data_IF_635875285649
#
_entry.id   IF_635875285649
#
_cell.length_a   1.000
_cell.length_b   1.000
_cell.length_c   1.000
_cell.angle_alpha   90.00
_cell.angle_beta   90.00
_cell.angle_gamma   90.00
#
_symmetry.space_group_name_H-M   'P 1'
#
loop_
_entity.id
_entity.type
_entity.pdbx_description
1 polymer ?
#
# COMPACT_ATOMS: atom_id res chain seq x y z
N UNK A 1 -20.88 -9.02 17.12
CA UNK A 1 -21.37 -9.09 16.18
C UNK A 1 -21.18 -7.67 15.71
N UNK A 2 -20.37 -6.70 15.40
CA UNK A 2 -19.75 -5.57 14.43
C UNK A 2 -19.79 -5.71 12.91
N UNK A 3 -20.70 -5.47 12.39
CA UNK A 3 -20.55 -5.18 11.41
C UNK A 3 -19.07 -4.47 10.68
N UNK A 4 -18.44 -4.63 10.30
CA UNK A 4 -16.73 -3.84 9.47
C UNK A 4 -17.86 -3.74 8.28
N UNK A 5 -18.61 -2.41 8.53
CA UNK A 5 -18.76 -2.11 6.84
C UNK A 5 -18.24 -0.48 6.55
N UNK A 6 -17.93 -0.09 6.09
CA UNK A 6 -16.95 1.09 5.37
C UNK A 6 -16.58 2.38 6.37
N UNK A 7 -14.97 1.83 6.54
CA UNK A 7 -14.39 2.85 7.56
C UNK A 7 -13.51 3.80 6.50
N UNK A 8 -13.81 5.42 6.76
CA UNK A 8 -13.44 6.22 5.85
C UNK A 8 -11.49 6.19 5.56
N UNK A 9 -10.97 6.47 4.34
CA UNK A 9 -9.70 6.71 3.93
C UNK A 9 -9.49 7.95 4.12
N UNK A 10 -8.21 8.71 3.86
CA UNK A 10 -7.63 9.52 4.28
C UNK A 10 -7.00 10.23 3.56
N UNK A 11 -7.41 11.15 2.40
CA UNK A 11 -6.46 12.01 1.34
C UNK A 11 -5.92 13.14 1.75
N UNK A 12 -4.51 13.35 1.22
CA UNK A 12 -4.07 14.26 1.75
C UNK A 12 -3.46 15.14 0.34
N UNK A 13 -3.33 16.50 0.12
CA UNK A 13 -3.13 16.89 -0.51
C UNK A 13 -1.94 18.13 -0.30
N UNK A 14 -0.73 17.94 -0.57
CA UNK A 14 0.66 18.75 -0.45
C UNK A 14 0.53 19.48 -1.49
N UNK A 15 0.74 21.36 -1.52
CA UNK A 15 0.85 22.76 -1.57
C UNK A 15 -0.27 22.96 -2.05
N UNK A 16 -0.86 23.61 -0.85
CA UNK A 16 -1.65 25.02 -1.24
C UNK A 16 -2.70 25.05 -2.10
N UNK A 17 -3.70 24.69 -2.11
CA UNK A 17 -4.99 25.46 -2.63
C UNK A 17 -5.90 25.43 -1.41
N UNK A 18 -7.02 26.42 -1.39
CA UNK A 18 -7.82 26.05 -0.38
C UNK A 18 -9.28 25.55 -0.42
N UNK A 19 -9.28 25.23 0.78
CA UNK A 19 -10.30 23.78 0.83
C UNK A 19 -11.72 24.42 0.85
N UNK A 20 -11.59 25.65 0.76
CA UNK A 20 -13.64 26.43 0.51
C UNK A 20 -14.19 25.64 -0.26
N UNK A 21 -13.92 25.19 -1.37
CA UNK A 21 -14.90 24.56 -2.36
C UNK A 21 -15.40 23.20 -2.16
N UNK A 22 -14.55 21.87 -1.73
CA UNK A 22 -14.88 20.73 -1.39
C UNK A 22 -15.59 20.53 -0.49
N UNK A 23 -15.91 21.54 0.58
CA UNK A 23 -16.81 21.55 1.35
C UNK A 23 -18.20 21.18 0.96
N UNK A 24 -18.35 22.34 -0.28
CA UNK A 24 -19.85 22.37 -0.26
C UNK A 24 -20.19 21.70 -1.86
N UNK A 25 -19.63 20.89 -2.32
CA UNK A 25 -19.27 19.48 -3.18
C UNK A 25 -20.07 17.91 -2.31
N UNK A 26 -19.38 18.10 -1.07
CA UNK A 26 -19.81 16.55 0.02
C UNK A 26 -20.70 17.14 0.33
N UNK A 27 -21.68 17.68 0.81
CA UNK A 27 -23.42 17.86 1.32
C UNK A 27 -24.06 17.29 0.19
N UNK A 28 -23.44 17.61 -1.13
CA UNK A 28 -25.13 17.36 -2.12
C UNK A 28 -24.95 15.86 -2.46
N UNK A 29 -23.72 14.79 -2.24
CA UNK A 29 -23.17 13.49 -2.69
C UNK A 29 -23.80 12.34 -1.79
N UNK A 30 -24.48 12.66 -0.52
CA UNK A 30 -24.60 11.97 0.16
C UNK A 30 -25.57 10.54 0.07
N UNK A 31 -26.12 10.13 -0.97
CA UNK A 31 -27.26 9.51 -1.05
C UNK A 31 -26.74 8.42 -1.90
N UNK A 32 -25.59 8.11 -2.75
CA UNK A 32 -25.40 6.99 -3.26
C UNK A 32 -23.73 6.31 -3.46
N UNK A 33 -23.41 5.66 -2.88
CA UNK A 33 -22.55 4.66 -2.80
C UNK A 33 -20.95 5.25 -2.81
N UNK A 34 -20.11 5.55 -1.31
CA UNK A 34 -19.51 6.06 -1.13
C UNK A 34 -17.78 5.66 -1.88
N UNK A 35 -17.40 4.49 -2.67
CA UNK A 35 -16.46 4.22 -2.77
C UNK A 35 -15.92 4.42 -4.47
N UNK A 36 -16.92 5.17 -5.35
CA UNK A 36 -16.56 5.34 -6.69
C UNK A 36 -16.61 7.10 -6.56
N UNK A 37 -16.59 7.85 -5.91
CA UNK A 37 -16.56 9.38 -5.76
C UNK A 37 -15.31 10.40 -5.28
N UNK A 38 -14.33 9.34 -5.07
CA UNK A 38 -13.42 9.90 -4.64
C UNK A 38 -12.70 11.02 -5.76
N UNK A 39 -12.05 9.85 -6.94
CA UNK A 39 -11.90 10.49 -8.20
C UNK A 39 -12.64 11.02 -9.61
N UNK A 40 -13.88 11.17 -9.56
CA UNK A 40 -14.95 11.53 -10.26
C UNK A 40 -15.24 13.19 -9.40
N UNK A 41 -15.38 13.13 -8.46
CA UNK A 41 -15.49 14.20 -7.48
C UNK A 41 -14.29 15.12 -7.69
N UNK A 42 -13.11 14.97 -8.13
CA UNK A 42 -12.11 15.90 -8.26
C UNK A 42 -12.95 17.12 -9.16
N UNK A 43 -12.21 18.06 -9.01
CA UNK A 43 -12.60 19.01 -9.84
C UNK A 43 -12.05 19.01 -10.99
N UNK A 44 -12.48 19.55 -12.33
CA UNK A 44 -11.83 20.16 -13.67
C UNK A 44 -10.61 20.57 -13.50
N UNK A 45 -10.24 21.77 -12.24
CA UNK A 45 -8.86 21.59 -11.74
C UNK A 45 -7.92 21.19 -11.50
N UNK A 46 -8.40 20.03 -11.09
CA UNK A 46 -7.87 18.48 -10.27
C UNK A 46 -7.12 18.17 -11.83
N UNK A 47 -7.92 18.16 -12.53
CA UNK A 47 -7.76 17.19 -13.60
C UNK A 47 -6.53 17.12 -14.61
N UNK A 48 -5.80 18.35 -14.18
CA UNK A 48 -4.71 18.77 -14.73
C UNK A 48 -2.81 18.63 -13.77
N UNK A 49 -3.90 17.57 -12.46
CA UNK A 49 -2.67 17.06 -11.45
C UNK A 49 -1.61 16.37 -11.82
N UNK A 50 -0.66 16.23 -12.21
CA UNK A 50 0.28 15.28 -12.15
C UNK A 50 -0.08 14.75 -10.62
N UNK A 51 -0.81 13.79 -10.27
CA UNK A 51 -1.05 13.05 -9.25
C UNK A 51 0.25 11.97 -9.01
N UNK A 52 1.09 12.76 -8.43
CA UNK A 52 1.65 11.58 -7.55
C UNK A 52 0.61 10.56 -6.55
N UNK A 53 0.31 9.59 -6.84
CA UNK A 53 -0.75 9.47 -5.99
C UNK A 53 -0.05 8.21 -5.27
N UNK A 54 0.32 8.85 -3.62
CA UNK A 54 1.05 7.47 -3.32
C UNK A 54 0.01 6.86 -2.50
N UNK A 55 -0.42 5.36 -3.08
CA UNK A 55 -1.56 4.61 -2.36
C UNK A 55 -0.14 3.95 -1.21
N UNK A 56 -0.25 3.87 -0.33
CA UNK A 56 -0.38 2.70 0.72
C UNK A 56 1.54 3.25 0.91
N UNK A 57 1.04 4.80 2.21
CA UNK A 57 1.94 5.27 3.38
C UNK A 57 2.80 4.13 4.21
N UNK A 58 1.45 3.33 4.57
CA UNK A 58 1.98 1.79 5.16
C UNK A 58 0.88 1.19 5.17
N UNK A 59 1.26 -0.22 5.04
CA UNK A 59 0.09 -1.01 4.79
C UNK A 59 0.43 -1.98 3.30
N UNK A 60 -0.59 -2.47 3.56
CA UNK A 60 -0.38 -3.21 1.98
C UNK A 60 -1.30 -4.10 0.83
N UNK A 61 -1.47 -5.33 0.95
CA UNK A 61 -2.72 -5.67 0.18
C UNK A 61 -4.27 -5.41 0.93
N UNK A 62 -4.31 -5.29 1.92
CA UNK A 62 -4.83 -5.04 3.28
C UNK A 62 -5.92 -3.84 3.16
N UNK A 63 -5.73 -2.99 1.98
CA UNK A 63 -6.21 -1.38 1.62
C UNK A 63 -6.87 -2.45 0.56
N UNK A 64 -8.52 -2.83 0.17
CA UNK A 64 -9.13 -2.51 -0.94
C UNK A 64 -9.79 -1.57 -0.85
N UNK A 65 -9.83 -1.13 -2.56
CA UNK A 65 -10.92 0.32 -2.98
C UNK A 65 -11.42 -0.40 -4.59
N UNK A 66 -12.61 -0.11 -4.44
CA UNK A 66 -13.46 -0.55 -5.70
C UNK A 66 -13.23 1.28 -6.40
N UNK A 67 -12.86 1.01 -7.94
CA UNK A 67 -12.91 1.91 -8.55
C UNK A 67 -14.24 1.79 -10.12
N UNK A 68 -14.64 2.79 -10.42
CA UNK A 68 -15.03 3.01 -11.62
C UNK A 68 -14.62 3.76 -12.40
N UNK A 69 -14.45 3.59 -13.85
CA UNK A 69 -14.24 4.30 -15.04
C UNK A 69 -15.31 5.41 -15.49
N UNK A 70 -14.97 6.31 -15.58
CA UNK A 70 -16.52 6.87 -17.24
C UNK A 70 -17.46 6.37 -17.60
N UNK A 71 -17.03 4.98 -17.92
CA UNK A 71 -17.59 3.93 -18.75
C UNK A 71 -18.20 2.75 -17.75
N UNK A 72 -18.24 2.89 -16.70
CA UNK A 72 -18.79 2.56 -15.23
C UNK A 72 -18.25 1.30 -15.16
N UNK A 73 -16.90 0.76 -15.84
CA UNK A 73 -16.17 -0.65 -15.53
C UNK A 73 -15.76 -0.28 -14.44
N UNK A 74 -15.63 -1.51 -13.82
CA UNK A 74 -15.05 -1.78 -12.38
C UNK A 74 -13.90 -2.19 -12.24
N UNK A 75 -13.32 -1.53 -11.34
CA UNK A 75 -11.69 -1.46 -10.69
C UNK A 75 -11.69 -2.41 -9.61
N UNK A 76 -11.09 -3.06 -8.94
CA UNK A 76 -10.65 -3.51 -7.62
C UNK A 76 -8.85 -3.29 -7.31
N UNK A 77 -8.68 -2.63 -6.85
CA UNK A 77 -6.96 -2.50 -6.57
C UNK A 77 -7.07 -2.52 -5.05
N UNK A 78 -5.90 -3.23 -4.69
CA UNK A 78 -5.43 -3.52 -3.47
C UNK A 78 -3.88 -2.49 -3.60
N UNK A 79 -2.78 -3.17 -4.25
CA UNK A 79 -1.52 -2.20 -4.37
C UNK A 79 -1.37 -1.18 -5.38
N UNK A 80 -1.95 -0.97 -6.28
CA UNK A 80 -1.99 -0.39 -6.92
C UNK A 80 -2.22 0.55 -6.83
N UNK A 81 -2.22 2.29 -6.99
CA UNK A 81 -2.33 3.53 -6.57
C UNK A 81 -3.74 3.88 -7.40
N UNK A 82 -4.64 4.30 -6.75
CA UNK A 82 -6.31 4.93 -7.72
C UNK A 82 -5.66 5.58 -8.82
N UNK A 83 -4.91 6.77 -8.69
CA UNK A 83 -4.81 7.24 -9.57
C UNK A 83 -4.18 6.75 -10.68
N UNK A 84 -3.92 5.45 -10.69
CA UNK A 84 -3.42 5.15 -12.27
C UNK A 84 -4.20 5.04 -13.42
N UNK A 85 -5.69 4.50 -12.90
CA UNK A 85 -6.75 5.04 -13.58
C UNK A 85 -6.97 6.38 -14.55
N UNK A 86 -6.34 7.40 -14.18
CA UNK A 86 -5.86 8.98 -15.08
C UNK A 86 -4.45 8.54 -16.09
N UNK A 87 -4.48 9.15 -16.90
CA UNK A 87 -3.56 8.71 -18.09
C UNK A 87 -2.22 9.48 -17.54
N UNK A 88 -2.75 10.96 -17.19
CA UNK A 88 -1.40 11.69 -16.74
C UNK A 88 -0.85 11.63 -15.32
N UNK A 89 -1.28 10.60 -14.72
CA UNK A 89 -0.66 10.43 -12.92
C UNK A 89 0.46 9.30 -13.30
N UNK A 90 1.70 9.88 -12.66
CA UNK A 90 2.38 9.17 -11.85
C UNK A 90 2.24 8.58 -10.57
N UNK A 91 1.82 6.87 -10.46
CA UNK A 91 1.89 6.76 -9.04
C UNK A 91 3.00 5.76 -8.43
N UNK A 92 3.04 5.90 -7.13
CA UNK A 92 4.10 5.71 -6.14
C UNK A 92 4.10 4.98 -4.86
N UNK A 93 4.40 3.90 -5.08
CA UNK A 93 4.11 3.13 -3.57
C UNK A 93 5.55 3.09 -2.40
N UNK A 94 5.06 3.64 -1.45
CA UNK A 94 6.01 4.57 -1.01
C UNK A 94 7.20 3.16 -0.27
N UNK A 95 7.90 3.95 0.39
CA UNK A 95 8.91 3.22 1.53
C UNK A 95 8.53 2.33 2.87
N UNK A 96 7.03 2.91 3.40
CA UNK A 96 6.86 2.43 4.51
C UNK A 96 5.78 1.51 3.54
N UNK A 97 5.20 1.18 2.62
CA UNK A 97 4.38 0.04 2.18
C UNK A 97 4.94 -1.26 2.12
N UNK A 98 4.46 -2.42 2.14
CA UNK A 98 5.04 -4.23 1.92
C UNK A 98 4.15 -4.43 0.79
N UNK A 99 5.03 -5.00 -0.01
CA UNK A 99 4.95 -5.35 -1.07
C UNK A 99 4.58 -7.22 -1.34
N UNK A 100 3.37 -7.44 -2.08
CA UNK A 100 3.65 -8.87 -2.28
C UNK A 100 3.67 -8.79 -3.68
N UNK A 101 4.57 -9.11 -3.93
CA UNK A 101 4.93 -9.07 -5.81
C UNK A 101 4.55 -9.44 -6.63
N UNK A 102 3.47 -11.02 -6.41
CA UNK A 102 3.05 -12.00 -7.08
C UNK A 102 1.74 -10.83 -7.17
N UNK A 103 0.94 -10.71 -5.78
CA UNK A 103 -0.44 -9.75 -6.02
C UNK A 103 0.04 -8.55 -6.91
N UNK A 104 1.18 -8.05 -6.69
CA UNK A 104 1.22 -6.15 -7.69
C UNK A 104 1.46 -6.98 -8.32
N UNK A 105 1.53 -7.61 -9.60
CA UNK A 105 1.80 -8.23 -11.09
C UNK A 105 0.48 -8.64 -10.87
N UNK A 106 -0.43 -9.61 -10.37
CA UNK A 106 -2.01 -9.72 -11.04
C UNK A 106 -3.08 -8.68 -11.25
N UNK A 107 -2.88 -7.40 -9.93
CA UNK A 107 -3.19 -6.05 -10.45
C UNK A 107 -2.61 -5.52 -12.07
N UNK A 108 -1.52 -5.40 -11.88
CA UNK A 108 -0.91 -4.93 -13.29
C UNK A 108 -1.68 -5.22 -14.33
N UNK A 109 -1.30 -6.88 -14.41
CA UNK A 109 -1.91 -7.47 -15.61
C UNK A 109 -3.12 -7.38 -15.74
N UNK A 110 -4.38 -7.36 -14.66
CA UNK A 110 -5.64 -6.85 -14.84
C UNK A 110 -6.04 -6.08 -15.29
N UNK A 111 -5.18 -4.56 -14.87
CA UNK A 111 -5.40 -3.51 -15.15
C UNK A 111 -4.83 -3.31 -17.19
N UNK A 112 -3.43 -3.63 -17.82
CA UNK A 112 -3.53 -3.48 -18.90
C UNK A 112 -4.45 -4.44 -19.33
N UNK A 113 -5.12 -5.60 -19.41
CA UNK A 113 -6.14 -6.57 -19.97
C UNK A 113 -7.14 -5.49 -20.08
N UNK A 114 -7.74 -4.66 -19.32
CA UNK A 114 -8.58 -4.16 -19.12
C UNK A 114 -8.40 -2.65 -20.06
N UNK A 115 -7.53 -2.78 -20.68
CA UNK A 115 -6.63 -0.90 -21.27
C UNK A 115 -6.21 -0.13 -20.44
N UNK A 116 -5.85 -0.50 -19.49
CA UNK A 116 -5.06 0.64 -18.71
C UNK A 116 -3.74 0.14 -18.74
N UNK A 117 -2.74 1.32 -19.47
CA UNK A 117 -1.27 1.07 -19.46
C UNK A 117 -0.51 1.87 -18.09
N UNK A 118 0.24 0.66 -17.52
CA UNK A 118 1.16 0.93 -16.45
C UNK A 118 2.56 1.09 -16.86
N UNK A 119 3.07 0.98 -17.77
CA UNK A 119 4.26 1.45 -18.08
C UNK A 119 4.93 2.59 -17.65
N UNK A 120 5.64 2.78 -16.84
CA UNK A 120 6.55 3.99 -16.83
C UNK A 120 5.91 4.87 -15.58
N UNK A 121 4.32 4.72 -15.53
CA UNK A 121 3.79 5.00 -14.53
C UNK A 121 3.25 5.02 -12.89
N UNK A 122 4.33 3.86 -13.03
CA UNK A 122 4.10 3.28 -11.41
C UNK A 122 5.41 3.01 -10.84
N UNK A 123 5.88 3.59 -9.37
CA UNK A 123 7.35 3.60 -8.76
C UNK A 123 6.96 2.79 -7.70
N UNK A 124 7.54 2.02 -7.36
CA UNK A 124 8.16 0.83 -6.00
C UNK A 124 9.02 1.57 -5.83
N UNK A 125 9.07 1.80 -3.85
CA UNK A 125 9.91 2.08 -3.71
C UNK A 125 11.09 1.23 -3.41
N UNK A 126 12.37 1.48 -3.78
CA UNK A 126 13.39 0.72 -3.02
C UNK A 126 13.65 -0.07 -1.75
N UNK A 127 13.05 0.44 -0.50
CA UNK A 127 13.10 0.34 0.77
C UNK A 127 12.12 -0.17 0.91
N UNK A 128 10.66 -0.53 -0.13
CA UNK A 128 9.14 -1.06 0.67
C UNK A 128 10.27 -2.22 0.77
N UNK A 129 9.25 -2.96 1.87
CA UNK A 129 9.68 -4.33 2.21
C UNK A 129 8.73 -5.65 1.08
N UNK A 130 9.36 -6.70 1.31
CA UNK A 130 8.59 -7.67 0.55
C UNK A 130 7.81 -8.66 1.77
N UNK A 131 6.88 -8.33 1.13
CA UNK A 131 5.54 -9.65 1.65
C UNK A 131 5.62 -10.97 1.04
N UNK A 132 6.12 -11.95 1.78
CA UNK A 132 6.18 -13.34 0.84
C UNK A 132 4.83 -14.35 1.53
N UNK A 133 4.45 -14.90 0.69
CA UNK A 133 3.84 -15.98 1.12
C UNK A 133 3.56 -16.66 2.22
N UNK A 134 4.84 -16.66 2.73
CA UNK A 134 5.03 -16.99 4.46
C UNK A 134 4.57 -16.12 5.55
N UNK A 135 4.84 -14.98 5.37
CA UNK A 135 3.68 -14.20 5.96
C UNK A 135 2.55 -14.36 6.27
N UNK A 136 1.85 -14.67 5.07
CA UNK A 136 0.22 -14.50 4.80
C UNK A 136 0.19 -15.78 5.75
N UNK A 137 1.00 -16.88 6.18
CA UNK A 137 0.80 -18.18 6.31
C UNK A 137 1.20 -17.95 7.49
N UNK A 138 2.05 -17.45 8.31
CA UNK A 138 2.11 -17.19 9.83
C UNK A 138 0.75 -15.97 10.30
N UNK A 139 0.33 -15.39 9.23
CA UNK A 139 -0.64 -14.70 9.83
C UNK A 139 -1.81 -15.34 10.33
N UNK A 140 -2.00 -16.58 9.16
CA UNK A 140 -3.33 -17.41 9.47
C UNK A 140 -3.05 -18.50 10.34
N UNK A 141 -1.49 -19.02 10.85
CA UNK A 141 -1.39 -19.37 12.44
C UNK A 141 -1.64 -18.60 13.38
N UNK A 142 -1.06 -17.85 13.87
CA UNK A 142 -1.27 -16.67 14.88
C UNK A 142 -2.45 -16.38 15.40
N UNK A 143 -3.65 -16.36 14.07
CA UNK A 143 -5.02 -15.81 14.32
C UNK A 143 -5.73 -16.50 14.89
N UNK A 144 -5.15 -18.27 14.60
CA UNK A 144 -5.62 -19.87 14.75
C UNK A 144 -5.24 -20.16 16.52
N UNK A 145 -4.03 -19.51 16.88
CA UNK A 145 -3.86 -19.62 18.30
C UNK A 145 -4.61 -18.85 19.62
N UNK A 146 -4.80 -17.20 18.35
CA UNK A 146 -5.54 -16.72 19.50
C UNK A 146 -7.07 -17.21 19.97
N UNK A 147 -7.60 -18.04 19.25
CA UNK A 147 -8.54 -18.90 19.09
C UNK A 147 -9.71 -17.82 19.79
N UNK A 148 -10.46 -17.80 20.95
CA UNK A 148 -11.59 -16.76 21.21
C UNK A 148 -10.74 -14.93 21.72
N UNK A 149 -9.44 -15.01 21.53
CA UNK A 149 -9.06 -13.73 21.49
C UNK A 149 -8.73 -12.90 20.15
N UNK A 150 -9.23 -13.60 18.82
CA UNK A 150 -8.53 -13.11 17.48
C UNK A 150 -8.73 -11.58 17.04
N UNK A 151 -7.85 -11.34 16.30
CA UNK A 151 -7.94 -9.50 16.06
C UNK A 151 -8.80 -9.42 15.34
N UNK A 152 -9.12 -10.12 14.33
CA UNK A 152 -9.75 -10.45 12.86
C UNK A 152 -8.90 -9.65 11.67
N UNK A 153 -7.82 -10.14 11.40
CA UNK A 153 -6.56 -10.27 10.58
C UNK A 153 -7.61 -10.51 9.28
N UNK A 154 -6.79 -9.71 8.18
CA UNK A 154 -7.43 -10.09 6.83
C UNK A 154 -6.47 -11.11 6.15
N UNK A 155 -5.45 -12.16 6.96
CA UNK A 155 -4.55 -13.00 6.77
C UNK A 155 -3.83 -12.56 5.42
N UNK A 156 -3.84 -11.68 5.49
CA UNK A 156 -2.68 -10.96 3.85
C UNK A 156 -1.50 -10.44 4.55
N UNK A 157 -0.67 -10.86 5.61
CA UNK A 157 0.31 -11.13 6.21
C UNK A 157 0.87 -9.64 6.18
N UNK A 158 0.02 -8.65 6.74
CA UNK A 158 0.63 -7.53 6.66
C UNK A 158 1.61 -7.63 8.59
N UNK A 159 0.82 -7.77 9.05
CA UNK A 159 1.55 -7.72 10.42
C UNK A 159 2.21 -8.45 10.84
N UNK A 160 2.53 -9.72 10.38
CA UNK A 160 4.05 -10.72 10.13
C UNK A 160 5.47 -10.31 9.61
N UNK A 161 4.95 -9.49 8.23
CA UNK A 161 5.48 -8.20 7.52
C UNK A 161 6.56 -7.44 8.29
N UNK A 162 5.73 -6.31 8.99
CA UNK A 162 5.98 -5.13 10.05
C UNK A 162 6.72 -5.79 10.94
N UNK A 163 6.40 -7.00 11.81
CA UNK A 163 7.11 -7.51 12.50
C UNK A 163 8.43 -8.05 11.68
N UNK A 164 8.72 -8.22 11.16
CA UNK A 164 10.20 -8.94 10.19
C UNK A 164 11.38 -7.53 10.17
N UNK A 165 9.59 -6.18 9.54
CA UNK A 165 10.28 -4.78 9.41
C UNK A 165 11.04 -4.45 10.95
N UNK A 166 10.58 -4.83 11.72
CA UNK A 166 11.22 -3.82 13.06
C UNK A 166 12.29 -4.95 13.67
N UNK A 167 12.03 -5.96 13.38
CA UNK A 167 13.06 -7.17 13.79
C UNK A 167 14.30 -7.08 12.92
N UNK A 168 14.19 -6.34 11.83
CA UNK A 168 15.33 -6.03 11.14
C UNK A 168 15.84 -7.60 10.34
N UNK A 169 15.12 -8.44 10.31
CA UNK A 169 15.48 -9.46 9.21
C UNK A 169 14.23 -9.55 7.80
N UNK A 170 13.31 -8.54 7.82
CA UNK A 170 12.76 -8.33 6.67
C UNK A 170 13.76 -8.40 5.20
N UNK A 171 13.24 -8.76 4.28
CA UNK A 171 13.87 -8.32 2.67
C UNK A 171 13.22 -7.24 2.23
N UNK A 172 14.06 -5.78 1.38
CA UNK A 172 13.37 -5.08 0.98
C UNK A 172 13.33 -5.06 -0.86
N UNK A 173 12.52 -4.33 -1.17
CA UNK A 173 12.69 -4.08 -2.52
C UNK A 173 14.06 -4.48 -3.30
N UNK A 174 14.98 -3.60 -2.79
CA UNK A 174 16.24 -3.50 -3.38
C UNK A 174 16.98 -4.55 -3.29
N UNK A 175 17.03 -5.72 -2.41
CA UNK A 175 17.32 -6.82 -2.12
C UNK A 175 17.15 -7.82 -3.72
N UNK A 176 16.47 -7.58 -4.31
CA UNK A 176 16.23 -8.42 -5.40
C UNK A 176 17.05 -7.97 -6.32
N UNK A 177 17.93 -6.60 -6.13
CA UNK A 177 18.51 -6.87 -7.41
C UNK A 177 20.14 -7.20 -7.05
N UNK A 178 19.90 -8.01 -5.66
CA UNK A 178 21.48 -8.66 -5.24
C UNK A 178 20.97 -10.44 -5.35
N UNK A 179 20.80 -10.94 -5.49
CA UNK A 179 19.90 -12.30 -6.28
C UNK A 179 21.33 -13.52 -5.38
N UNK A 180 22.43 -13.22 -5.29
CA UNK A 180 23.36 -13.83 -4.58
C UNK A 180 23.45 -13.65 -3.31
N UNK A 181 23.04 -12.59 -2.55
CA UNK A 181 22.60 -12.77 -1.01
C UNK A 181 21.05 -12.81 -0.78
N UNK A 182 20.22 -12.97 -1.88
CA UNK A 182 18.91 -12.65 -1.42
C UNK A 182 18.45 -13.98 -1.03
N UNK A 183 18.65 -15.32 -1.56
CA UNK A 183 18.42 -16.30 -0.91
C UNK A 183 18.96 -16.49 0.83
N UNK A 184 20.04 -15.82 1.00
CA UNK A 184 20.64 -16.46 2.15
C UNK A 184 19.82 -16.07 3.44
N UNK A 185 19.12 -14.89 2.91
CA UNK A 185 18.58 -13.34 3.96
C UNK A 185 16.95 -14.14 3.75
N UNK A 186 16.69 -14.86 2.74
CA UNK A 186 15.23 -15.30 2.88
C UNK A 186 15.44 -16.80 3.63
N UNK A 187 16.11 -17.52 3.70
CA UNK A 187 16.41 -18.70 4.75
C UNK A 187 16.63 -18.27 6.02
N UNK A 188 16.94 -16.97 6.28
CA UNK A 188 16.97 -16.58 8.02
C UNK A 188 15.86 -16.15 8.55
N UNK A 189 14.93 -15.64 7.26
CA UNK A 189 13.55 -15.77 7.51
C UNK A 189 12.20 -16.60 7.65
N UNK A 190 13.11 -17.62 6.62
CA UNK A 190 12.02 -19.12 6.72
C UNK A 190 12.20 -19.69 8.03
N UNK A 191 13.54 -20.07 8.73
CA UNK A 191 14.32 -20.53 10.01
C UNK A 191 13.58 -19.82 10.95
N UNK A 192 13.29 -18.21 10.92
CA UNK A 192 12.63 -17.69 12.24
C UNK A 192 11.11 -17.67 11.95
N UNK A 193 10.65 -17.80 11.11
CA UNK A 193 8.75 -18.38 11.16
C UNK A 193 8.90 -19.83 11.79
N UNK A 194 9.79 -20.86 11.22
CA UNK A 194 9.75 -22.37 11.39
C UNK A 194 10.00 -22.50 12.92
N UNK A 195 11.23 -21.41 13.75
CA UNK A 195 11.12 -21.50 15.21
C UNK A 195 10.20 -21.09 15.89
N UNK A 196 9.44 -20.00 15.55
CA UNK A 196 8.40 -19.48 16.57
C UNK A 196 7.04 -19.60 15.97
N UNK A 197 6.41 -20.19 14.97
CA UNK A 197 5.12 -20.56 14.79
C UNK A 197 4.60 -22.31 14.52
N UNK A 198 4.34 -22.48 15.27
CA UNK A 198 4.06 -23.98 15.20
C UNK A 198 3.50 -24.31 14.31
N UNK A 199 3.34 -25.59 13.39
CA UNK A 199 2.42 -25.56 11.87
C UNK A 199 3.09 -24.99 10.62
N UNK A 200 4.28 -23.77 11.44
CA UNK A 200 5.00 -23.95 9.56
C UNK A 200 6.15 -24.43 9.77
N UNK A 201 6.08 -25.23 8.25
CA UNK A 201 6.90 -26.31 8.08
C UNK A 201 8.01 -25.87 7.04
N UNK A 202 9.19 -25.59 7.49
CA UNK A 202 10.02 -24.99 6.87
C UNK A 202 11.10 -26.33 5.56
N UNK A 203 11.13 -26.26 4.65
CA UNK A 203 12.04 -27.51 3.96
C UNK A 203 13.00 -26.32 2.95
N UNK A 204 14.40 -26.54 2.57
CA UNK A 204 15.41 -26.08 1.36
C UNK A 204 14.52 -26.14 -0.25
N UNK A 205 13.79 -27.13 -0.02
CA UNK A 205 12.89 -26.87 -1.30
C UNK A 205 11.35 -26.04 -1.57
N UNK A 206 11.35 -25.50 -0.43
CA UNK A 206 10.21 -24.59 -0.62
C UNK A 206 11.09 -23.16 -0.55
N UNK A 207 12.17 -23.74 0.03
CA UNK A 207 13.35 -21.73 0.08
C UNK A 207 13.67 -21.68 -1.49
N UNK A 208 14.30 -22.95 -1.81
CA UNK A 208 14.97 -22.71 -3.67
C UNK A 208 13.93 -22.53 -4.61
N UNK A 209 12.42 -23.28 -4.59
CA UNK A 209 11.27 -22.78 -5.33
C UNK A 209 11.26 -21.38 -5.42
N UNK A 210 10.87 -20.76 -4.02
CA UNK A 210 10.66 -19.20 -3.80
C UNK A 210 11.52 -18.61 -4.20
N UNK A 211 13.18 -18.57 -4.02
CA UNK A 211 14.21 -17.89 -4.40
C UNK A 211 14.02 -18.02 -6.07
N UNK A 212 13.60 -19.18 -6.71
CA UNK A 212 13.95 -19.24 -8.29
C UNK A 212 12.46 -18.71 -8.39
N UNK A 213 10.94 -18.00 -8.04
CA UNK A 213 9.81 -17.30 -7.99
C UNK A 213 10.20 -15.90 -8.14
N UNK A 214 10.93 -15.48 -7.00
CA UNK A 214 11.45 -14.32 -6.86
C UNK A 214 12.60 -13.63 -7.66
N UNK A 215 13.51 -14.71 -8.94
CA UNK A 215 14.17 -13.99 -9.97
C UNK A 215 13.68 -13.94 -10.87
N UNK A 216 12.27 -14.25 -10.82
CA UNK A 216 11.52 -14.01 -12.34
C UNK A 216 11.22 -12.78 -11.88
N UNK A 217 10.41 -12.45 -10.57
CA UNK A 217 9.47 -11.35 -10.42
C UNK A 217 11.15 -10.51 -10.06
N UNK A 218 11.57 -10.42 -10.03
CA UNK A 218 12.76 -8.91 -9.72
C UNK A 218 13.26 -9.10 -11.16
N UNK A 219 13.36 -9.20 -12.15
CA UNK A 219 13.62 -8.93 -13.70
C UNK A 219 12.52 -8.36 -14.35
N UNK A 220 11.32 -8.62 -14.15
CA UNK A 220 9.59 -7.84 -14.15
C UNK A 220 9.23 -6.68 -13.18
N UNK A 221 10.13 -6.31 -11.89
CA UNK A 221 9.86 -5.46 -10.89
C UNK A 221 11.16 -4.55 -11.34
N UNK A 222 12.04 -5.03 -11.91
CA UNK A 222 13.42 -3.71 -12.61
C UNK A 222 12.77 -2.80 -12.72
N UNK A 223 11.97 -2.84 -13.96
CA UNK A 223 11.58 -1.11 -14.48
C UNK A 223 10.65 0.25 -13.43
N UNK A 224 9.87 -0.59 -12.61
CA UNK A 224 9.32 0.02 -11.66
C UNK A 224 10.23 0.69 -10.44
N UNK A 225 11.01 -0.21 -9.74
CA UNK A 225 11.80 0.01 -8.70
C UNK A 225 12.27 1.54 -8.90
N UNK A 226 12.42 2.91 -7.69
CA UNK A 226 13.12 3.59 -7.94
C UNK A 226 13.31 4.05 -5.90
N UNK A 227 14.05 4.85 -6.10
CA UNK A 227 14.29 5.93 -4.75
C UNK A 227 13.60 6.53 -5.07
N UNK A 228 12.31 6.70 -4.10
CA UNK A 228 10.56 7.29 -4.34
C UNK A 228 10.57 8.42 -3.45
N UNK A 229 11.80 8.38 -2.47
CA UNK A 229 12.00 9.44 -1.26
C UNK A 229 12.94 10.98 -2.60
N UNK A 230 13.87 10.35 -3.13
CA UNK A 230 14.18 11.39 -4.38
C UNK A 230 13.49 12.15 -4.82
N UNK A 231 12.57 11.09 -6.13
CA UNK A 231 11.27 11.55 -6.67
C UNK A 231 10.50 12.48 -6.03
N UNK A 232 9.88 12.19 -4.88
CA UNK A 232 8.69 13.03 -4.09
C UNK A 232 9.22 14.24 -4.03
N UNK A 233 10.76 13.90 -3.12
CA UNK A 233 11.22 15.32 -2.87
C UNK A 233 11.73 16.46 -3.81
N UNK A 234 12.36 15.73 -5.31
CA UNK A 234 12.50 16.79 -6.18
C UNK A 234 10.79 17.18 -6.87
N UNK A 235 10.11 16.26 -6.51
CA UNK A 235 8.57 16.53 -7.02
C UNK A 235 8.33 17.81 -5.80
N UNK A 236 8.49 17.86 -4.94
CA UNK A 236 8.06 18.86 -4.08
C UNK A 236 8.60 20.11 -4.43
N UNK A 237 10.47 20.16 -4.76
CA UNK A 237 11.10 21.04 -4.77
C UNK A 237 10.27 21.84 -6.38
N UNK A 238 9.98 21.54 -7.24
CA UNK A 238 9.43 21.27 -8.84
C UNK A 238 7.96 22.42 -8.54
N UNK A 239 7.68 21.87 -7.18
CA UNK A 239 6.12 22.38 -7.09
C UNK A 239 4.83 21.84 -7.82
N UNK A 240 5.21 20.25 -8.06
CA UNK A 240 4.44 19.64 -8.81
C UNK A 240 3.35 18.98 -7.47
N UNK A 241 2.06 18.96 -7.63
CA UNK A 241 0.88 18.62 -7.15
C UNK A 241 0.83 17.27 -6.59
N UNK A 242 0.59 17.09 -5.38
CA UNK A 242 0.84 15.71 -4.87
C UNK A 242 -0.42 15.43 -4.00
N UNK A 243 -0.73 14.17 -4.07
CA UNK A 243 -2.22 13.84 -3.59
C UNK A 243 -1.67 12.21 -3.22
N UNK A 244 -1.60 12.12 -1.52
CA UNK A 244 -1.48 11.30 -0.62
C UNK A 244 -2.78 10.24 -0.66
N UNK A 245 -3.34 9.14 -0.51
CA UNK A 245 -4.14 8.61 -0.70
C UNK A 245 -3.54 7.56 1.00
N UNK A 246 -4.39 7.66 1.98
CA UNK A 246 -4.14 6.51 2.69
C UNK A 246 -5.26 4.59 2.73
N UNK A 247 -4.76 4.10 2.96
CA UNK A 247 -5.47 2.97 2.68
C UNK A 247 -6.35 2.20 4.12
N UNK A 248 -6.24 2.52 5.14
CA UNK A 248 -6.45 2.75 6.31
C UNK A 248 -7.30 3.71 6.79
N UNK A 249 -8.52 3.48 8.03
CA UNK A 249 -8.81 4.36 8.60
C UNK A 249 -7.86 4.97 9.97
N UNK A 250 -8.18 5.88 10.02
CA UNK A 250 -7.19 7.00 10.79
C UNK A 250 -7.69 5.93 12.31
N UNK A 251 -8.76 5.57 12.86
CA UNK A 251 -8.68 5.01 14.08
C UNK A 251 -8.44 3.62 13.91
N UNK A 252 -7.34 2.91 13.09
CA UNK A 252 -6.83 1.78 12.99
C UNK A 252 -5.37 1.73 13.27
N UNK A 253 -5.00 3.41 13.70
CA UNK A 253 -3.20 3.63 14.00
C UNK A 253 -3.18 2.73 14.59
N UNK A 254 -1.82 2.27 14.69
CA UNK A 254 -1.19 1.20 15.58
C UNK A 254 -0.69 1.73 17.16
N UNK A 255 -0.31 3.47 16.77
CA UNK A 255 0.07 3.87 17.96
C UNK A 255 -1.13 4.93 18.98
N UNK A 256 -2.10 5.00 18.22
CA UNK A 256 -3.38 5.63 19.38
C UNK A 256 -4.97 5.33 18.71
N UNK A 257 -4.86 4.33 17.69
CA UNK A 257 -6.22 3.73 17.46
C UNK A 257 -6.85 2.79 18.98
N UNK A 258 -7.80 1.94 17.79
CA UNK A 258 -8.67 0.85 19.19
C UNK A 258 -8.04 -0.14 19.03
N UNK A 259 -6.78 -0.41 19.99
CA UNK A 259 -5.57 -1.29 19.90
C UNK A 259 -6.73 -2.16 21.17
N UNK A 260 -6.39 -3.64 20.97
CA UNK A 260 -5.89 -4.40 19.65
C UNK A 260 -6.33 -4.55 18.13
N UNK A 261 -7.14 -4.06 18.05
CA UNK A 261 -8.01 -3.95 16.94
C UNK A 261 -7.82 -3.17 15.91
N UNK A 262 -6.30 -3.01 15.47
CA UNK A 262 -5.56 -2.02 14.76
C UNK A 262 -4.87 -2.62 13.67
N UNK A 263 -4.44 -2.13 12.48
CA UNK A 263 -3.47 -2.53 11.74
C UNK A 263 -2.09 -2.65 11.73
N UNK A 264 -1.19 -3.43 11.51
CA UNK A 264 0.39 -2.90 12.11
C UNK A 264 0.64 -1.64 11.35
N UNK A 265 0.23 -1.03 10.98
CA UNK A 265 0.61 0.29 10.62
C UNK A 265 0.18 1.96 11.14
N UNK A 266 0.69 2.63 10.36
CA UNK A 266 0.40 4.14 10.93
C UNK A 266 -0.55 5.11 9.68
N UNK A 267 -1.71 4.63 9.53
CA UNK A 267 -2.29 4.94 8.33
C UNK A 267 -2.59 6.82 8.81
N UNK A 268 -2.61 7.37 9.90
CA UNK A 268 -2.85 8.64 10.30
C UNK A 268 -1.37 9.60 8.96
N UNK A 269 -2.00 10.96 9.29
CA UNK A 269 -1.44 11.97 9.38
C UNK A 269 0.38 11.76 9.77
N UNK A 270 0.78 11.49 10.50
CA UNK A 270 2.10 11.14 11.03
C UNK A 270 2.83 10.04 10.03
N UNK A 271 2.08 8.95 9.73
CA UNK A 271 2.72 7.90 8.86
C UNK A 271 2.72 8.37 7.55
N UNK A 272 2.65 9.62 6.87
CA UNK A 272 3.19 10.10 5.87
C UNK A 272 4.21 10.34 5.90
N UNK A 273 4.86 11.41 7.20
CA UNK A 273 6.10 11.22 6.42
C UNK A 273 7.41 10.53 6.58
N UNK A 274 6.77 9.45 7.64
CA UNK A 274 8.03 7.87 7.72
C UNK A 274 7.57 7.51 6.33
N UNK A 275 6.27 6.97 6.13
CA UNK A 275 6.26 6.32 4.97
C UNK A 275 6.52 6.80 3.25
N UNK A 276 6.44 8.08 3.46
CA UNK A 276 7.28 8.22 2.16
C UNK A 276 8.86 9.45 2.20
N UNK A 277 9.15 9.18 2.91
CA UNK A 277 10.32 10.17 3.86
C UNK A 277 10.36 11.38 2.91
N UNK A 278 9.14 12.44 3.58
CA UNK A 278 9.06 13.36 3.26
C UNK A 278 8.91 14.27 5.09
N UNK A 279 9.33 15.25 4.47
CA UNK A 279 9.14 16.40 5.83
C UNK A 279 7.77 16.96 6.30
N UNK A 280 7.22 17.36 7.95
CA UNK A 280 6.28 17.22 7.67
C UNK A 280 5.62 18.43 7.81
N UNK A 281 6.35 19.45 7.58
CA UNK A 281 6.62 20.92 6.71
C UNK A 281 5.76 21.15 5.30
N UNK A 282 5.91 20.00 4.51
CA UNK A 282 5.39 19.68 3.28
C UNK A 282 4.01 19.40 3.39
N UNK A 283 3.14 19.18 4.19
CA UNK A 283 2.20 18.50 4.21
C UNK A 283 0.78 20.05 3.55
N UNK A 284 0.34 19.80 3.55
CA UNK A 284 -0.64 20.84 3.00
C UNK A 284 -1.62 20.40 3.51
N UNK A 285 -2.86 20.70 2.82
CA UNK A 285 -4.59 20.21 3.60
C UNK A 285 -4.81 19.15 3.66
N UNK A 286 -5.42 18.49 4.34
CA UNK A 286 -5.91 17.15 4.78
C UNK A 286 -7.21 17.13 4.88
N UNK A 287 -7.62 16.34 4.02
CA UNK A 287 -9.02 15.79 3.46
C UNK A 287 -9.30 14.23 4.63
N UNK A 288 -10.43 14.49 5.45
CA UNK A 288 -11.05 13.45 6.33
C UNK A 288 -11.83 13.08 5.11
N UNK A 289 -12.16 11.89 5.04
CA UNK A 289 -13.35 11.17 4.44
C UNK A 289 -14.02 10.34 5.48
N UNK A 290 -15.51 10.56 5.55
CA UNK A 290 -16.35 9.99 6.63
C UNK A 290 -17.73 8.93 5.43
N UNK A 291 -17.40 7.79 6.27
CA UNK A 291 -18.67 7.06 5.75
C UNK A 291 -19.62 6.50 6.82
#
# INVERSE_FOLDING_TARGET
MFLYSEIPCLAICINGFSVLNIYTLHMKFLEHSISNQYMSAVSPELRNLIIVSTMLLQGGANAGHTIYNSEGKKFALHLVPSGILHEGTLCVVGNGAVIHVPGFFEEIDGLESNGVSCDGRILVSDRAHLLFDLHQVVDGLREAELENSFIGTTKRGIGPCYSSKVTRNGLRVCDLRNMDTFGDKLDVLFKDAALRFQGFEYSKNMLKQEVERYKRFAERLEPFIADTVHVLNESIQQKKKILVEGGQATMLDIDFGTYPFVTSSSPSAGGICTGLGIAPRVIGDLIGVVG
#
